data_IF_110999765210
#
_entry.id   IF_110999765210
#
_cell.length_a   1.000
_cell.length_b   1.000
_cell.length_c   1.000
_cell.angle_alpha   90.00
_cell.angle_beta   90.00
_cell.angle_gamma   90.00
#
_symmetry.space_group_name_H-M   'P 1'
#
loop_
_entity.id
_entity.type
_entity.pdbx_description
1 polymer ?
#
# COMPACT_ATOMS: atom_id res chain seq x y z
N UNK A 1 -13.69 19.58 -3.37
CA UNK A 1 -12.95 18.63 -3.37
C UNK A 1 -11.73 18.91 -3.54
N UNK A 2 -10.70 18.32 -2.54
CA UNK A 2 -9.11 18.57 -2.87
C UNK A 2 -8.60 16.70 -3.24
N UNK A 3 -7.85 16.86 -4.50
CA UNK A 3 -7.31 15.69 -5.20
C UNK A 3 -6.29 14.85 -4.11
N UNK A 4 -6.12 14.22 -3.70
CA UNK A 4 -5.75 13.20 -2.77
C UNK A 4 -4.58 12.92 -3.75
N UNK A 5 -2.96 13.32 -3.58
CA UNK A 5 -1.88 12.75 -4.51
C UNK A 5 -1.87 11.07 -3.68
N UNK A 6 -2.13 10.22 -4.74
CA UNK A 6 -1.69 8.56 -4.31
C UNK A 6 -0.58 8.54 -5.64
N UNK A 7 0.48 7.44 -4.85
CA UNK A 7 1.47 6.93 -5.56
C UNK A 7 1.11 5.11 -4.98
N UNK A 8 1.25 4.41 -6.17
CA UNK A 8 0.85 2.97 -6.03
C UNK A 8 2.35 2.09 -6.74
N UNK A 9 2.40 1.13 -6.05
CA UNK A 9 3.55 0.20 -6.15
C UNK A 9 3.68 -1.34 -6.26
N UNK A 10 4.52 -1.77 -7.06
CA UNK A 10 4.79 -3.45 -7.02
C UNK A 10 5.93 -3.59 -6.31
N UNK A 11 6.58 -4.61 -5.39
CA UNK A 11 7.25 -5.35 -5.29
C UNK A 11 7.73 -7.04 -5.54
N UNK A 12 8.65 -7.53 -5.80
CA UNK A 12 8.66 -8.84 -6.30
C UNK A 12 9.51 -9.67 -4.75
N UNK A 13 9.03 -8.69 -3.56
CA UNK A 13 8.91 -9.26 -2.22
C UNK A 13 8.19 -8.98 -1.48
N UNK A 14 7.79 -9.78 -0.67
CA UNK A 14 6.42 -9.67 0.52
C UNK A 14 7.23 -9.57 2.34
N UNK A 15 7.75 -8.24 2.16
CA UNK A 15 8.32 -8.19 3.50
C UNK A 15 7.53 -8.70 4.64
N UNK A 16 8.23 -9.32 5.69
CA UNK A 16 7.50 -8.94 6.83
C UNK A 16 6.35 -8.58 7.57
N UNK A 17 5.16 -8.46 7.58
CA UNK A 17 4.35 -7.47 8.21
C UNK A 17 4.94 -6.36 9.70
N UNK A 18 6.16 -7.45 10.42
CA UNK A 18 6.71 -6.62 11.31
C UNK A 18 7.50 -6.08 10.82
N UNK A 19 8.59 -6.47 9.84
CA UNK A 19 9.54 -5.76 9.30
C UNK A 19 9.05 -4.17 8.91
N UNK A 20 7.80 -4.60 7.99
CA UNK A 20 6.98 -2.77 7.51
C UNK A 20 6.82 -2.19 8.91
N UNK A 21 6.51 -2.61 9.92
CA UNK A 21 5.86 -1.83 10.75
C UNK A 21 7.10 -1.29 11.42
N UNK A 22 8.34 -1.81 11.84
CA UNK A 22 9.38 -1.52 12.49
C UNK A 22 10.45 -0.60 11.05
N UNK A 23 9.82 -0.89 10.30
CA UNK A 23 10.67 0.28 8.99
C UNK A 23 9.41 1.64 9.37
N UNK A 24 8.55 1.71 9.39
CA UNK A 24 7.31 2.66 9.22
C UNK A 24 7.33 3.40 10.72
N UNK A 25 7.45 2.55 11.53
CA UNK A 25 7.43 3.59 13.81
C UNK A 25 8.43 4.76 13.44
N UNK A 26 9.67 4.68 12.81
CA UNK A 26 11.00 5.64 13.14
C UNK A 26 10.53 6.83 12.58
N UNK A 27 9.13 7.02 11.34
CA UNK A 27 8.72 7.52 10.79
C UNK A 27 7.23 8.38 10.98
N UNK A 28 6.98 7.90 12.65
CA UNK A 28 5.53 8.40 12.97
C UNK A 28 4.52 7.33 12.70
N UNK A 29 4.59 6.70 11.57
CA UNK A 29 3.80 5.69 11.24
C UNK A 29 3.14 4.65 12.03
N UNK A 30 1.44 4.68 12.26
CA UNK A 30 1.30 3.91 13.19
C UNK A 30 0.00 2.50 12.77
N UNK A 31 0.43 1.31 12.65
CA UNK A 31 -0.95 0.58 11.79
C UNK A 31 -2.34 0.59 13.01
N UNK A 32 -2.99 1.05 11.96
CA UNK A 32 -4.59 1.60 12.53
C UNK A 32 -5.83 0.68 12.17
N UNK A 33 -5.05 -0.25 10.80
CA UNK A 33 -6.17 -1.12 10.22
C UNK A 33 -5.16 -2.51 9.67
N UNK A 34 -6.35 -3.43 9.80
CA UNK A 34 -5.42 -4.65 9.31
C UNK A 34 -6.75 -5.97 8.99
N UNK A 35 -6.12 -6.57 8.27
CA UNK A 35 -7.52 -7.47 7.36
C UNK A 35 -6.17 -8.93 7.01
N UNK A 36 -6.31 -9.59 8.39
CA UNK A 36 -6.09 -10.70 7.70
C UNK A 36 -6.24 -11.70 6.87
N UNK A 37 -5.33 -12.43 5.89
CA UNK A 37 -5.50 -13.26 4.43
C UNK A 37 -7.01 -13.94 4.36
N UNK A 38 -7.53 -14.11 3.85
CA UNK A 38 -7.96 -15.13 3.37
C UNK A 38 -8.01 -16.15 2.09
N UNK A 39 -7.93 -17.34 2.46
CA UNK A 39 -8.19 -18.35 1.58
C UNK A 39 -9.70 -18.77 0.98
N UNK A 40 -9.93 -19.28 -0.07
CA UNK A 40 -11.33 -19.81 -1.05
C UNK A 40 -11.17 -21.02 -1.37
N UNK A 41 -11.82 -21.86 -1.47
CA UNK A 41 -11.88 -23.03 -1.83
C UNK A 41 -12.06 -23.42 -3.49
N UNK A 42 -12.25 -22.07 -4.24
CA UNK A 42 -12.68 -21.90 -5.47
C UNK A 42 -12.37 -20.46 -6.18
N UNK A 43 -11.80 -19.88 -5.46
CA UNK A 43 -11.64 -18.74 -5.51
C UNK A 43 -9.54 -17.75 -5.32
N UNK A 44 -8.79 -17.33 -6.39
CA UNK A 44 -8.06 -16.46 -5.73
C UNK A 44 -7.85 -15.87 -3.91
N UNK A 45 -6.88 -16.82 -3.69
CA UNK A 45 -6.42 -16.13 -2.28
C UNK A 45 -6.32 -14.96 -1.97
N UNK A 46 -7.11 -13.74 -1.10
CA UNK A 46 -7.13 -12.60 -0.47
C UNK A 46 -5.77 -12.44 0.28
N UNK A 47 -4.52 -11.45 -0.64
CA UNK A 47 -3.74 -11.73 0.97
C UNK A 47 -4.22 -10.41 1.73
N UNK A 48 -3.40 -10.48 2.82
CA UNK A 48 -3.58 -9.74 3.94
C UNK A 48 -3.29 -8.24 3.71
N UNK A 49 -3.99 -7.48 4.12
CA UNK A 49 -4.25 -6.19 4.41
C UNK A 49 -3.51 -4.85 5.57
N UNK A 50 -2.65 -4.30 5.19
CA UNK A 50 -2.24 -3.24 6.77
C UNK A 50 -2.46 -2.15 6.01
N UNK A 51 -2.76 -0.94 7.18
CA UNK A 51 -2.89 0.31 6.90
C UNK A 51 -2.16 0.95 7.72
N UNK A 52 -1.34 1.67 7.77
CA UNK A 52 -0.39 2.89 8.54
C UNK A 52 -0.48 4.05 8.06
N UNK A 53 -0.55 4.92 9.18
CA UNK A 53 -1.11 6.23 8.97
C UNK A 53 -0.22 7.26 10.34
N UNK A 54 -0.01 8.62 10.00
CA UNK A 54 0.93 9.53 10.52
C UNK A 54 -0.05 10.26 10.96
N UNK A 55 0.10 10.91 11.65
CA UNK A 55 -0.76 12.40 12.59
C UNK A 55 -0.96 13.60 11.51
N UNK A 56 -0.47 13.44 10.20
CA UNK A 56 -0.87 14.25 8.96
C UNK A 56 -1.97 13.93 7.94
N UNK A 57 -2.03 12.76 8.69
CA UNK A 57 -2.98 11.98 7.61
C UNK A 57 -3.23 11.13 6.23
N UNK A 58 -1.23 11.46 6.42
CA UNK A 58 -0.52 10.34 5.19
C UNK A 58 -0.84 8.83 5.34
N UNK A 59 -1.16 8.26 4.29
CA UNK A 59 -1.02 6.53 5.04
C UNK A 59 -0.76 5.67 3.66
N UNK A 60 0.01 4.72 4.13
CA UNK A 60 0.44 3.58 3.90
C UNK A 60 -0.27 2.34 3.53
N UNK A 61 -0.77 1.77 2.38
CA UNK A 61 -1.59 0.48 2.38
C UNK A 61 -0.90 -0.27 1.96
N UNK A 62 -0.08 -1.43 2.93
CA UNK A 62 0.28 -2.64 2.04
C UNK A 62 -0.53 -4.05 2.39
N UNK A 63 -0.27 -4.34 1.11
CA UNK A 63 -0.87 -6.21 0.62
C UNK A 63 0.23 -6.94 0.51
N UNK A 64 0.30 -7.75 1.65
CA UNK A 64 1.03 -8.69 1.94
C UNK A 64 0.65 -10.44 1.26
N UNK A 65 1.08 -9.80 -0.48
CA UNK A 65 0.78 -11.29 -1.15
C UNK A 65 0.62 -11.11 -2.51
N UNK A 66 0.49 -11.87 -3.27
CA UNK A 66 0.63 -11.43 -4.73
C UNK A 66 -0.85 -11.49 -4.95
N UNK A 67 -1.30 -9.96 -5.42
CA UNK A 67 -3.23 -9.77 -5.71
C UNK A 67 -3.20 -10.55 -7.16
N UNK A 68 -4.60 -10.62 -7.38
CA UNK A 68 -5.22 -11.54 -8.45
C UNK A 68 -6.21 -10.48 -8.95
N UNK A 69 -6.17 -9.75 -9.93
CA UNK A 69 -6.83 -9.12 -10.59
C UNK A 69 -8.74 -9.35 -10.57
N UNK A 70 -9.29 -8.51 -10.45
CA UNK A 70 -10.60 -8.72 -10.70
C UNK A 70 -11.36 -9.26 -12.29
N UNK A 71 -10.60 -8.10 -12.88
CA UNK A 71 -10.73 -7.54 -14.37
C UNK A 71 -9.80 -8.31 -15.65
N UNK A 72 -9.51 -9.06 -15.04
CA UNK A 72 -8.66 -9.81 -15.92
C UNK A 72 -7.18 -8.99 -16.50
N UNK A 73 -7.19 -7.62 -15.80
CA UNK A 73 -6.28 -6.71 -16.43
C UNK A 73 -4.85 -6.90 -15.73
N UNK A 74 -4.00 -7.83 -16.24
CA UNK A 74 -2.65 -8.34 -15.81
C UNK A 74 -2.08 -6.94 -15.18
N UNK A 75 -1.82 -7.44 -14.00
CA UNK A 75 -0.80 -6.83 -12.92
C UNK A 75 0.97 -7.03 -13.12
N UNK A 76 1.64 -6.42 -12.54
CA UNK A 76 3.03 -5.94 -12.90
C UNK A 76 3.52 -7.37 -11.77
N UNK A 77 4.60 -8.29 -12.56
CA UNK A 77 4.73 -9.21 -11.63
C UNK A 77 5.18 -8.58 -10.22
N UNK A 78 4.91 -9.03 -9.03
CA UNK A 78 4.89 -8.49 -7.54
C UNK A 78 4.32 -9.89 -6.92
N UNK A 79 5.18 -9.48 -5.56
CA UNK A 79 4.91 -10.65 -3.99
C UNK A 79 4.41 -9.73 -3.38
N UNK A 80 4.17 -8.44 -3.58
CA UNK A 80 3.46 -7.12 -2.73
C UNK A 80 2.87 -6.15 -3.38
N UNK A 81 1.57 -5.54 -3.16
CA UNK A 81 1.52 -4.13 -3.84
C UNK A 81 1.42 -3.38 -2.91
N UNK A 82 1.49 -1.88 -3.11
CA UNK A 82 1.59 -1.01 -2.18
C UNK A 82 1.01 0.34 -2.34
N UNK A 83 0.11 1.49 -2.10
CA UNK A 83 -0.12 2.67 -1.87
C UNK A 83 -0.28 3.68 -1.34
N UNK A 84 0.54 4.95 -1.30
CA UNK A 84 0.58 6.01 -0.29
C UNK A 84 -0.17 7.09 -0.69
N UNK A 85 -0.98 7.39 0.20
CA UNK A 85 -1.76 8.55 -0.05
C UNK A 85 -1.28 9.60 0.71
N UNK A 86 -1.05 11.22 -0.15
CA UNK A 86 -0.55 12.18 0.57
C UNK A 86 -1.34 12.85 1.78
N UNK A 87 -0.93 12.92 2.66
CA UNK A 87 -2.07 13.94 4.15
C UNK A 87 -1.53 15.30 3.80
N UNK A 88 -1.75 15.89 4.85
CA UNK A 88 -1.20 17.11 4.94
C UNK A 88 0.17 17.92 5.01
N UNK A 89 0.92 16.69 5.16
CA UNK A 89 2.21 17.09 5.21
C UNK A 89 2.66 16.19 3.64
N UNK A 90 3.13 16.99 2.61
CA UNK A 90 3.98 17.05 1.18
C UNK A 90 5.21 16.24 1.75
N UNK A 91 6.22 16.44 2.63
CA UNK A 91 7.66 16.44 3.01
C UNK A 91 7.13 14.95 3.94
N UNK A 92 6.18 14.42 4.58
CA UNK A 92 5.72 13.06 5.03
C UNK A 92 5.40 12.15 3.98
N UNK A 93 4.93 12.44 3.08
CA UNK A 93 4.81 12.06 1.82
C UNK A 93 6.01 11.30 0.79
N UNK A 94 6.36 12.87 0.36
CA UNK A 94 7.88 12.06 0.24
C UNK A 94 8.87 11.38 0.92
N UNK A 95 8.93 11.66 2.33
CA UNK A 95 9.82 11.05 2.76
C UNK A 95 9.87 9.77 2.51
N UNK A 96 8.65 8.83 2.89
CA UNK A 96 8.19 7.71 3.56
C UNK A 96 7.99 6.95 2.12
N UNK A 97 7.45 7.48 0.87
CA UNK A 97 7.93 7.20 -0.45
C UNK A 97 8.95 6.70 -0.74
N UNK A 98 9.87 7.59 -0.10
CA UNK A 98 11.58 7.58 -0.75
C UNK A 98 11.90 6.36 0.63
N UNK A 99 11.78 5.99 1.14
CA UNK A 99 12.11 4.92 2.22
C UNK A 99 12.02 3.56 1.88
N UNK A 100 10.06 3.71 1.68
CA UNK A 100 9.65 2.11 0.89
C UNK A 100 10.56 1.90 -0.15
N UNK A 101 10.40 2.69 -1.00
CA UNK A 101 10.93 2.79 -2.36
C UNK A 101 12.59 1.51 -2.71
N UNK A 102 13.36 2.45 -1.69
CA UNK A 102 14.59 2.16 -1.58
C UNK A 102 14.89 0.76 -0.46
N UNK A 103 13.67 0.45 -0.25
CA UNK A 103 14.10 -0.89 0.73
C UNK A 103 13.77 -2.01 -0.10
N UNK A 104 12.42 -1.85 -0.95
CA UNK A 104 12.12 -2.87 -1.25
C UNK A 104 11.91 -2.93 -3.32
N UNK A 105 12.19 -1.68 -3.29
CA UNK A 105 13.09 -1.70 -5.21
C UNK A 105 11.42 -1.34 -5.87
N UNK A 106 11.00 -0.26 -5.60
CA UNK A 106 9.26 0.10 -5.78
C UNK A 106 9.05 0.94 -6.68
N UNK A 107 9.24 1.03 -7.90
CA UNK A 107 9.09 1.91 -8.77
C UNK A 107 7.52 2.13 -8.79
N UNK A 108 7.57 3.46 -8.20
CA UNK A 108 6.06 4.38 -8.01
C UNK A 108 5.46 4.36 -9.39
N UNK A 109 4.29 4.37 -9.67
CA UNK A 109 2.79 4.30 -10.38
C UNK A 109 2.36 5.88 -10.01
N UNK A 110 2.51 7.02 -10.46
CA UNK A 110 2.17 8.16 -10.43
C UNK A 110 0.56 8.62 -10.98
N UNK A 111 -0.30 9.16 -10.03
CA UNK A 111 -1.44 10.36 -10.89
C UNK A 111 -2.60 9.66 -11.50
N UNK A 112 -2.65 8.29 -10.85
CA UNK A 112 -4.46 8.34 -10.73
C UNK A 112 -5.23 8.96 -10.39
N UNK A 113 -6.07 9.50 -10.30
CA UNK A 113 -7.11 10.30 -9.39
C UNK A 113 -8.20 8.60 -8.76
N UNK A 114 -8.06 8.83 -7.47
CA UNK A 114 -8.46 7.87 -6.67
C UNK A 114 -9.93 7.90 -6.67
N UNK A 115 -10.72 7.08 -8.18
CA UNK A 115 -11.96 6.80 -7.79
C UNK A 115 -12.31 5.77 -6.70
N UNK A 116 -13.07 6.53 -5.79
CA UNK A 116 -13.65 5.94 -5.22
C UNK A 116 -14.67 5.51 -5.35
N UNK A 117 -15.19 4.06 -5.67
CA UNK A 117 -15.78 2.87 -6.38
C UNK A 117 -16.08 2.67 -4.78
N UNK A 118 -17.40 3.83 -4.36
CA UNK A 118 -18.19 3.47 -3.56
C UNK A 118 -18.84 1.74 -3.77
N UNK A 119 -18.76 1.35 -3.16
CA UNK A 119 -20.07 -0.43 -3.37
C UNK A 119 -21.09 0.10 -2.56
N UNK A 120 -22.36 0.21 -3.34
CA UNK A 120 -23.44 0.80 -2.88
C UNK A 120 -23.95 -0.89 -1.83
#
# INVERSE_FOLDING_TARGET
MTQTQTLEGYSLTCPDPQEVTALLQPLAFTLHFQIAAKSFQYSAALPAQYHFRDEHGTEVIYLAGKDTPEDRIPLPAHQSRWWIYMGASEEAFHQVSRVIAARWFIAWLGGQPATHHSVA
#
